data_IF_168695778165
#
_entry.id   IF_168695778165
#
_cell.length_a   1.000
_cell.length_b   1.000
_cell.length_c   1.000
_cell.angle_alpha   90.00
_cell.angle_beta   90.00
_cell.angle_gamma   90.00
#
_symmetry.space_group_name_H-M   'P 1'
#
loop_
_entity.id
_entity.type
_entity.pdbx_description
1 polymer ?
#
# COMPACT_ATOMS: atom_id res chain seq x y z
N UNK A 1 -12.16 22.52 18.78
CA UNK A 1 -12.48 21.72 17.88
C UNK A 1 -11.89 20.40 17.87
N UNK A 2 -10.69 21.14 17.47
CA UNK A 2 -9.90 19.05 17.90
C UNK A 2 -9.67 18.67 18.69
N UNK A 3 -9.47 18.90 20.00
CA UNK A 3 -9.72 18.49 21.14
C UNK A 3 -10.90 17.38 21.31
N UNK A 4 -12.07 17.55 21.28
CA UNK A 4 -13.21 16.96 20.62
C UNK A 4 -12.87 15.69 19.62
N UNK A 5 -12.48 16.25 18.53
CA UNK A 5 -12.38 15.46 17.50
C UNK A 5 -11.39 14.39 17.76
N UNK A 6 -10.49 14.46 18.29
CA UNK A 6 -8.98 13.39 18.77
C UNK A 6 -9.65 12.54 20.25
N UNK A 7 -10.66 12.67 20.30
CA UNK A 7 -11.24 12.30 21.69
C UNK A 7 -12.18 11.05 21.21
N UNK A 8 -12.91 11.93 20.01
CA UNK A 8 -13.97 10.60 19.25
C UNK A 8 -13.42 9.88 18.63
N UNK A 9 -11.91 10.05 18.09
CA UNK A 9 -10.96 8.93 17.64
C UNK A 9 -11.07 8.38 18.40
N UNK A 10 -10.66 8.36 19.73
CA UNK A 10 -9.86 7.17 20.63
C UNK A 10 -11.14 6.61 21.23
N UNK A 11 -12.54 6.97 21.72
CA UNK A 11 -13.31 6.31 21.74
C UNK A 11 -14.06 5.89 21.18
N UNK A 12 -14.08 6.12 19.77
CA UNK A 12 -15.22 5.26 18.57
C UNK A 12 -14.61 4.41 17.58
N UNK A 13 -13.14 4.50 17.45
CA UNK A 13 -12.57 4.27 16.22
C UNK A 13 -11.66 2.79 16.75
N UNK A 14 -11.84 1.61 16.40
CA UNK A 14 -10.76 0.33 16.89
C UNK A 14 -9.56 0.53 16.71
N UNK A 15 -8.44 0.12 17.55
CA UNK A 15 -6.95 0.16 17.58
C UNK A 15 -7.34 -1.36 16.42
N UNK A 16 -5.80 -1.82 16.21
CA UNK A 16 -5.65 -2.79 15.72
C UNK A 16 -5.53 -3.75 16.60
N UNK A 17 -5.57 -4.18 17.79
CA UNK A 17 -5.38 -5.02 18.93
C UNK A 17 -7.78 -5.31 19.61
N UNK A 18 -8.06 -4.57 19.36
CA UNK A 18 -9.37 -4.46 19.50
C UNK A 18 -10.42 -5.09 18.05
N UNK A 19 -9.63 -5.28 17.23
CA UNK A 19 -10.23 -6.03 15.55
C UNK A 19 -9.46 -7.33 16.27
N UNK A 20 -10.79 -8.40 16.08
CA UNK A 20 -10.30 -10.10 15.80
C UNK A 20 -8.88 -10.50 15.00
N UNK A 21 -9.50 -11.25 14.27
CA UNK A 21 -8.55 -11.42 12.91
C UNK A 21 -8.66 -10.83 11.40
N UNK A 22 -7.94 -10.26 10.73
CA UNK A 22 -8.25 -10.43 9.21
C UNK A 22 -7.81 -11.43 9.01
N UNK A 23 -9.16 -11.71 7.85
CA UNK A 23 -9.23 -13.38 7.15
C UNK A 23 -8.94 -12.59 5.17
N UNK A 24 -7.81 -13.88 5.04
CA UNK A 24 -7.42 -13.58 3.65
C UNK A 24 -7.63 -14.90 2.90
N UNK A 25 -7.09 -14.72 1.93
CA UNK A 25 -7.52 -16.26 1.00
C UNK A 25 -6.10 -16.40 0.59
N UNK A 26 -5.47 -17.89 -0.05
CA UNK A 26 -4.45 -18.24 -0.98
C UNK A 26 -4.25 -17.72 -2.14
N UNK A 27 -3.42 -17.11 -2.48
CA UNK A 27 -2.81 -16.59 -3.99
C UNK A 27 -3.32 -16.96 -5.35
N UNK A 28 -3.32 -18.36 -4.78
CA UNK A 28 -3.92 -19.77 -5.80
C UNK A 28 -5.61 -19.98 -5.83
N UNK A 29 -5.94 -19.51 -4.32
CA UNK A 29 -7.90 -19.89 -4.56
C UNK A 29 -8.32 -19.01 -5.49
N UNK A 30 -9.08 -19.96 -6.70
CA UNK A 30 -9.87 -19.39 -7.66
C UNK A 30 -11.06 -18.71 -6.51
N UNK A 31 -11.62 -19.30 -5.54
CA UNK A 31 -12.64 -19.04 -4.87
C UNK A 31 -13.03 -17.88 -4.05
N UNK A 32 -11.57 -17.54 -3.91
CA UNK A 32 -11.13 -16.38 -2.92
C UNK A 32 -11.79 -16.74 -1.55
N UNK A 33 -11.88 -18.38 -1.42
CA UNK A 33 -12.24 -18.65 0.51
C UNK A 33 -11.69 -18.14 1.57
N UNK A 34 -12.00 -17.32 2.34
CA UNK A 34 -11.16 -16.45 3.51
C UNK A 34 -11.35 -17.49 4.55
N UNK A 35 -9.95 -18.57 4.18
CA UNK A 35 -9.67 -19.21 5.41
C UNK A 35 -8.35 -18.87 5.92
N UNK A 36 -7.87 -18.00 5.81
CA UNK A 36 -6.23 -17.68 6.41
C UNK A 36 -6.61 -16.53 7.28
N UNK A 37 -6.62 -16.42 8.48
CA UNK A 37 -6.39 -15.39 9.82
C UNK A 37 -4.76 -14.32 9.67
N UNK A 38 -4.58 -13.35 10.09
CA UNK A 38 -3.56 -12.72 10.54
C UNK A 38 -4.22 -12.14 11.39
N UNK A 39 -3.45 -11.64 12.78
CA UNK A 39 -3.75 -10.85 14.21
C UNK A 39 -2.72 -9.90 13.84
N UNK A 40 -3.09 -9.22 14.66
CA UNK A 40 -2.36 -7.79 14.93
C UNK A 40 -1.55 -8.17 16.00
N UNK A 41 -0.32 -8.70 16.02
CA UNK A 41 0.90 -9.40 16.14
C UNK A 41 2.11 -9.70 15.58
N UNK A 42 2.97 -9.20 16.34
CA UNK A 42 4.48 -9.50 15.42
C UNK A 42 5.39 -10.71 15.48
N UNK A 43 4.46 -11.74 15.96
CA UNK A 43 5.10 -13.38 15.99
C UNK A 43 4.28 -13.97 14.99
N UNK A 44 3.34 -12.94 14.01
CA UNK A 44 2.56 -13.75 12.59
C UNK A 44 3.44 -13.75 11.94
N UNK A 45 3.01 -14.24 10.78
CA UNK A 45 3.88 -13.70 8.98
C UNK A 45 3.65 -12.55 8.97
N UNK A 46 4.11 -11.78 8.37
CA UNK A 46 4.22 -10.56 7.72
C UNK A 46 2.76 -10.58 6.80
N UNK A 47 2.16 -9.80 6.81
CA UNK A 47 1.46 -9.29 6.54
C UNK A 47 1.01 -7.84 5.71
N UNK A 48 0.84 -7.00 4.68
CA UNK A 48 -0.10 -5.56 4.50
C UNK A 48 -0.23 -5.61 3.42
N UNK A 49 -0.95 -4.50 3.58
CA UNK A 49 -2.04 -3.72 2.16
C UNK A 49 -1.35 -2.39 1.81
N UNK A 50 -1.01 -2.12 0.64
CA UNK A 50 -0.76 -1.30 0.11
C UNK A 50 -1.80 -0.21 -0.76
N UNK A 51 -1.67 0.52 0.59
CA UNK A 51 -3.53 1.45 0.03
C UNK A 51 -3.21 2.41 -0.61
N UNK A 52 -1.73 2.93 -0.92
CA UNK A 52 -1.96 4.23 -1.38
C UNK A 52 -0.18 4.36 -1.89
N UNK A 53 -0.40 5.08 -3.38
CA UNK A 53 0.93 5.31 -3.98
C UNK A 53 1.22 6.54 -4.13
N UNK A 54 2.20 7.35 -3.58
CA UNK A 54 2.09 8.81 -3.94
C UNK A 54 3.87 9.13 -4.41
N UNK A 55 3.65 9.81 -5.71
CA UNK A 55 4.90 10.48 -5.96
C UNK A 55 5.78 11.63 -5.01
N UNK A 56 6.73 11.63 -4.85
CA UNK A 56 7.34 12.43 -4.01
C UNK A 56 8.42 13.14 -4.88
N UNK A 57 8.98 14.20 -4.89
CA UNK A 57 9.19 15.12 -6.04
C UNK A 57 11.23 15.10 -5.65
N UNK A 58 11.37 14.54 -4.62
CA UNK A 58 13.10 14.42 -3.96
C UNK A 58 13.17 12.49 -3.57
N UNK A 59 12.25 11.95 -3.45
CA UNK A 59 12.55 10.40 -3.19
C UNK A 59 11.74 9.51 -4.03
N UNK A 60 10.62 10.38 -5.23
CA UNK A 60 10.07 9.45 -6.06
C UNK A 60 9.32 8.38 -5.60
N UNK A 61 8.28 7.37 -5.96
CA UNK A 61 7.18 6.77 -5.78
C UNK A 61 7.65 6.30 -3.96
N UNK A 62 6.98 6.55 -3.46
CA UNK A 62 5.97 6.13 -1.97
C UNK A 62 5.09 5.24 -2.16
N UNK A 63 4.92 3.80 -1.57
CA UNK A 63 3.91 3.13 -1.61
C UNK A 63 3.65 2.97 0.21
N UNK A 64 2.29 3.63 0.22
CA UNK A 64 2.37 3.46 1.51
C UNK A 64 1.48 2.10 2.04
N UNK A 65 1.77 1.14 3.19
CA UNK A 65 1.44 -0.10 3.77
C UNK A 65 0.90 0.27 4.92
N UNK A 66 -0.07 -0.25 5.30
CA UNK A 66 -0.66 -0.62 6.50
C UNK A 66 -0.09 -2.30 6.83
N UNK A 67 0.59 -2.31 7.82
CA UNK A 67 1.05 -3.86 8.48
C UNK A 67 0.04 -4.37 9.33
N UNK A 68 -0.53 -5.46 8.95
CA UNK A 68 -1.76 -5.81 9.49
C UNK A 68 -1.22 -7.47 10.64
N UNK A 69 -0.02 -7.96 10.58
CA UNK A 69 0.72 -9.06 11.23
C UNK A 69 2.05 -9.05 11.00
N UNK A 70 3.09 -9.44 11.93
CA UNK A 70 3.92 -9.17 11.51
C UNK A 70 5.23 -8.14 11.90
N UNK A 71 6.39 -8.33 11.57
CA UNK A 71 7.25 -7.56 11.23
C UNK A 71 8.04 -7.25 10.16
N UNK A 72 8.36 -6.45 9.58
CA UNK A 72 8.77 -5.66 8.27
C UNK A 72 10.37 -4.83 8.95
N UNK A 73 10.96 -5.62 8.06
CA UNK A 73 12.64 -5.36 7.98
C UNK A 73 13.14 -4.56 6.82
N UNK A 74 14.06 -3.78 6.82
CA UNK A 74 14.52 -3.01 5.78
C UNK A 74 15.69 -4.49 4.82
N UNK A 75 15.36 -4.09 3.93
CA UNK A 75 15.97 -5.58 3.05
C UNK A 75 15.76 -6.89 3.09
N UNK A 76 13.81 -6.67 4.05
CA UNK A 76 13.49 -7.70 3.35
C UNK A 76 12.67 -8.22 2.09
N UNK A 77 12.52 -9.76 1.69
CA UNK A 77 12.16 -9.88 0.60
C UNK A 77 10.57 -9.70 0.89
N UNK A 78 9.84 -9.50 0.10
CA UNK A 78 8.18 -9.44 0.51
C UNK A 78 7.59 -10.63 -1.37
N UNK A 79 6.17 -11.22 -1.12
CA UNK A 79 5.91 -11.39 -2.29
C UNK A 79 4.43 -10.91 -2.29
N UNK A 80 4.31 -9.55 -3.35
CA UNK A 80 3.05 -8.89 -3.28
C UNK A 80 2.67 -9.97 -4.37
N UNK A 81 1.34 -10.48 -3.23
CA UNK A 81 0.82 -12.14 -3.63
C UNK A 81 -0.43 -11.99 -4.78
N UNK A 82 -0.69 -10.22 -4.92
CA UNK A 82 -1.64 -9.47 -6.11
C UNK A 82 -1.64 -9.99 -6.88
N UNK A 83 -0.14 -9.78 -7.59
CA UNK A 83 0.74 -9.59 -8.75
C UNK A 83 1.58 -10.83 -8.89
N UNK A 84 1.94 -11.87 -7.74
CA UNK A 84 2.86 -12.74 -7.81
C UNK A 84 4.30 -12.74 -8.33
N UNK A 85 4.98 -11.28 -7.81
CA UNK A 85 5.95 -10.63 -7.77
C UNK A 85 6.79 -11.01 -6.22
N UNK A 86 7.79 -10.79 -6.53
CA UNK A 86 8.79 -10.47 -5.36
C UNK A 86 9.57 -9.27 -5.64
N UNK A 87 9.51 -8.09 -4.54
CA UNK A 87 10.05 -7.04 -4.23
C UNK A 87 10.82 -7.13 -3.17
N UNK A 88 11.72 -5.95 -2.85
CA UNK A 88 12.45 -5.94 -1.92
C UNK A 88 12.14 -4.76 -1.51
N UNK A 89 12.45 -5.09 0.49
CA UNK A 89 11.93 -3.58 0.70
C UNK A 89 13.51 -2.63 0.97
N UNK A 90 13.52 -1.24 0.22
CA UNK A 90 14.44 -0.27 0.11
C UNK A 90 14.13 0.24 1.34
N UNK A 91 13.96 1.58 1.35
CA UNK A 91 14.01 2.54 2.81
C UNK A 91 12.91 2.32 2.72
N UNK A 92 12.63 2.48 4.07
CA UNK A 92 11.45 2.60 5.17
C UNK A 92 11.19 3.91 6.24
N UNK A 93 9.94 4.44 5.84
CA UNK A 93 9.99 5.56 6.68
C UNK A 93 8.75 5.95 7.07
N UNK A 94 8.65 6.65 8.33
CA UNK A 94 7.62 6.89 9.31
C UNK A 94 6.97 8.35 8.56
N UNK A 95 5.98 8.94 8.33
CA UNK A 95 5.40 9.74 8.10
C UNK A 95 4.95 10.80 8.97
N UNK A 96 4.86 11.75 9.28
CA UNK A 96 4.49 12.89 9.85
C UNK A 96 3.99 13.47 9.29
N UNK A 97 3.45 14.11 8.31
CA UNK A 97 2.97 14.86 7.58
C UNK A 97 3.94 15.32 6.22
N UNK A 98 4.82 16.40 6.19
CA UNK A 98 5.69 16.32 5.22
C UNK A 98 6.93 15.35 6.12
N UNK A 99 7.62 15.36 6.87
CA UNK A 99 8.30 15.32 7.76
C UNK A 99 8.56 13.43 7.79
N UNK A 100 9.74 12.95 7.19
CA UNK A 100 10.38 11.49 6.66
C UNK A 100 11.25 11.29 7.79
N UNK A 101 10.80 10.26 8.63
CA UNK A 101 11.96 9.48 9.83
C UNK A 101 12.20 8.40 8.72
N UNK A 102 12.76 7.95 8.61
CA UNK A 102 14.02 6.92 8.25
C UNK A 102 13.31 5.76 9.35
N UNK A 103 13.13 4.69 9.18
CA UNK A 103 13.27 3.59 10.11
C UNK A 103 13.55 2.16 9.69
N UNK A 104 14.36 1.18 10.42
CA UNK A 104 14.78 0.07 10.18
C UNK A 104 13.43 -1.04 10.36
N UNK A 105 12.73 -0.87 11.22
CA UNK A 105 11.83 -2.01 11.14
C UNK A 105 10.27 -1.10 11.82
N UNK A 106 9.31 -2.00 11.52
CA UNK A 106 7.92 -1.83 12.02
C UNK A 106 7.61 -3.04 11.93
N UNK A 107 6.17 -2.66 12.90
CA UNK A 107 5.59 -3.63 13.05
C UNK A 107 4.07 -3.85 13.05
N UNK A 108 3.26 -4.79 13.25
CA UNK A 108 2.09 -5.01 13.29
C UNK A 108 0.80 -3.61 13.86
N UNK A 109 0.25 -3.02 12.81
CA UNK A 109 -0.69 -2.33 13.27
C UNK A 109 -0.28 -0.66 12.84
N UNK A 110 1.29 -0.88 12.46
CA UNK A 110 1.94 0.54 11.88
C UNK A 110 1.69 0.94 10.52
N UNK A 111 1.79 2.19 9.79
CA UNK A 111 1.34 2.74 9.01
C UNK A 111 2.95 3.22 8.50
N UNK A 112 3.57 2.47 7.13
CA UNK A 112 5.09 3.00 7.02
C UNK A 112 4.55 3.66 5.43
N UNK A 113 5.98 4.43 4.58
CA UNK A 113 6.28 4.48 3.50
C UNK A 113 7.08 3.82 3.08
N UNK A 114 7.17 2.58 2.40
CA UNK A 114 8.23 2.15 1.40
C UNK A 114 8.48 2.70 0.42
N UNK A 115 10.09 3.34 0.05
CA UNK A 115 10.42 4.12 -1.36
C UNK A 115 10.75 2.71 -1.82
N UNK A 116 10.98 2.81 -3.84
CA UNK A 116 11.50 2.04 -4.56
C UNK A 116 10.93 0.72 -4.82
N UNK A 117 9.74 1.10 -4.47
CA UNK A 117 8.72 -0.43 -4.83
C UNK A 117 8.15 -0.58 -6.45
N UNK A 118 8.60 -1.64 -6.98
CA UNK A 118 8.60 -1.60 -9.05
C UNK A 118 7.53 -2.06 -9.22
N UNK A 119 7.41 -2.93 -8.59
CA UNK A 119 5.60 -3.69 -8.80
C UNK A 119 4.87 -3.48 -8.04
N UNK A 120 4.43 -3.23 -6.87
CA UNK A 120 3.28 -2.52 -6.28
C UNK A 120 2.33 -1.25 -6.49
N UNK A 121 1.15 -1.59 -6.89
CA UNK A 121 0.36 -0.57 -6.57
C UNK A 121 -0.91 -0.34 -5.64
N UNK A 122 -1.75 0.26 -5.69
CA UNK A 122 -2.70 0.71 -4.30
C UNK A 122 -3.63 -0.62 -4.41
N UNK A 123 -4.14 -1.33 -3.56
CA UNK A 123 -4.57 -2.79 -3.44
C UNK A 123 -4.11 -3.38 -2.92
N UNK A 124 -2.91 -3.69 -3.41
CA UNK A 124 -1.97 -5.09 -3.15
C UNK A 124 -1.26 -5.31 -1.94
N UNK A 125 -1.48 -6.38 -1.67
CA UNK A 125 -1.41 -8.05 -0.75
C UNK A 125 0.31 -7.62 -0.66
N UNK A 126 1.06 -6.91 0.18
CA UNK A 126 2.79 -7.79 0.56
C UNK A 126 2.83 -8.40 1.48
N UNK A 127 3.40 -9.56 1.24
CA UNK A 127 3.29 -10.42 2.35
C UNK A 127 4.50 -11.51 2.56
N UNK A 128 4.62 -12.17 3.37
CA UNK A 128 5.89 -13.68 3.72
C UNK A 128 5.98 -14.16 2.21
N UNK A 129 7.10 -14.53 2.01
CA UNK A 129 6.92 -15.16 0.21
C UNK A 129 6.34 -16.85 1.02
N UNK A 130 6.95 -17.18 2.27
CA UNK A 130 6.93 -18.52 2.68
C UNK A 130 5.42 -18.72 3.33
N UNK A 131 4.55 -18.10 3.43
CA UNK A 131 3.25 -18.17 4.15
C UNK A 131 2.29 -16.54 3.44
N UNK A 132 1.84 -16.90 1.98
CA UNK A 132 1.43 -16.23 1.22
C UNK A 132 -0.28 -15.96 1.87
N UNK A 133 -0.44 -14.95 1.63
CA UNK A 133 -1.90 -14.21 1.62
C UNK A 133 -2.54 -13.19 0.73
N UNK A 134 -3.75 -12.74 0.49
CA UNK A 134 -4.05 -11.97 0.21
C UNK A 134 -5.34 -11.37 0.99
N UNK A 135 -5.14 -10.28 1.29
CA UNK A 135 -6.07 -9.37 2.21
C UNK A 135 -6.88 -9.60 2.01
N UNK A 136 -7.02 -8.55 1.20
CA UNK A 136 -8.06 -7.65 0.58
C UNK A 136 -7.99 -7.27 -1.46
N UNK A 137 -8.95 -7.36 -1.85
CA UNK A 137 -8.96 -6.95 -3.40
C UNK A 137 -9.95 -5.67 -3.02
N UNK A 138 -9.28 -4.44 -3.54
CA UNK A 138 -9.85 -3.15 -3.85
C UNK A 138 -10.31 -3.21 -5.24
N UNK A 139 -11.42 -2.91 -5.22
CA UNK A 139 -12.59 -2.47 -6.69
C UNK A 139 -12.26 -0.67 -6.66
N UNK A 140 -11.86 -0.38 -7.78
CA UNK A 140 -11.90 0.86 -8.09
C UNK A 140 -13.06 1.01 -9.01
N UNK A 141 -14.20 2.20 -8.82
CA UNK A 141 -15.26 2.47 -9.67
C UNK A 141 -14.35 2.83 -11.10
N UNK A 142 -15.48 2.76 -12.16
CA UNK A 142 -14.73 3.48 -13.30
C UNK A 142 -14.85 4.73 -14.21
N UNK A 143 -13.78 5.25 -14.61
CA UNK A 143 -14.03 6.56 -15.01
C UNK A 143 -15.20 6.98 -15.24
N UNK A 144 -15.85 8.35 -15.12
CA UNK A 144 -17.21 8.43 -15.64
C UNK A 144 -16.70 9.89 -16.91
N UNK A 145 -15.83 10.37 -16.67
CA UNK A 145 -15.43 11.76 -17.28
C UNK A 145 -14.05 11.36 -18.36
N UNK A 146 -14.19 11.77 -19.54
CA UNK A 146 -12.99 11.53 -20.22
C UNK A 146 -12.90 12.87 -20.80
N UNK A 147 -11.47 13.38 -20.66
CA UNK A 147 -10.80 14.65 -21.61
C UNK A 147 -10.02 14.25 -22.66
N UNK A 148 -9.72 14.65 -23.65
CA UNK A 148 -8.68 14.03 -24.76
C UNK A 148 -7.28 15.40 -24.53
N UNK A 149 -6.18 14.77 -24.43
CA UNK A 149 -5.74 16.15 -24.45
C UNK A 149 -4.11 16.30 -25.18
N UNK A 150 -3.38 17.18 -25.74
CA UNK A 150 -2.63 16.82 -26.89
C UNK A 150 -1.80 17.86 -26.55
N UNK A 151 -0.28 17.50 -26.89
CA UNK A 151 0.81 18.03 -26.07
C UNK A 151 1.02 19.51 -27.52
N UNK A 152 1.58 20.50 -27.09
CA UNK A 152 1.41 21.53 -27.85
C UNK A 152 2.74 21.68 -28.86
N UNK A 153 3.70 20.49 -28.30
CA UNK A 153 5.13 20.33 -28.70
C UNK A 153 5.28 18.98 -29.09
N UNK A 154 6.41 18.90 -29.85
CA UNK A 154 6.97 17.41 -29.79
C UNK A 154 7.72 16.85 -28.67
N UNK A 155 8.52 18.01 -27.97
CA UNK A 155 9.28 17.80 -26.90
C UNK A 155 7.93 17.54 -25.63
N UNK A 156 7.15 18.00 -25.31
CA UNK A 156 6.07 17.96 -24.43
C UNK A 156 5.55 16.83 -24.26
N UNK A 157 5.49 15.66 -25.28
CA UNK A 157 4.97 14.43 -26.05
C UNK A 157 5.27 13.33 -24.56
N UNK A 158 6.76 13.44 -24.72
CA UNK A 158 6.99 12.80 -23.70
C UNK A 158 6.84 13.29 -22.54
N UNK A 159 7.03 13.99 -22.18
CA UNK A 159 7.45 14.70 -20.79
C UNK A 159 5.47 14.44 -19.86
N UNK A 160 4.59 14.31 -20.94
CA UNK A 160 2.78 14.63 -21.28
C UNK A 160 2.92 12.75 -20.94
N UNK A 161 3.49 12.13 -21.46
CA UNK A 161 3.33 10.98 -21.27
C UNK A 161 4.33 10.02 -19.92
N UNK A 162 5.07 10.59 -19.56
CA UNK A 162 5.89 10.44 -17.93
C UNK A 162 4.79 10.72 -16.84
N UNK A 163 4.01 11.88 -17.47
CA UNK A 163 3.10 12.64 -16.22
C UNK A 163 1.98 11.51 -16.03
N UNK A 164 1.34 11.25 -17.17
CA UNK A 164 -0.04 10.45 -17.14
C UNK A 164 0.18 9.04 -16.41
N UNK A 165 1.57 8.49 -16.74
CA UNK A 165 1.75 7.59 -16.29
C UNK A 165 2.03 7.05 -14.50
N UNK A 166 2.54 8.57 -14.16
CA UNK A 166 2.36 9.16 -12.51
C UNK A 166 1.33 8.70 -12.48
N UNK A 167 0.53 9.44 -12.51
CA UNK A 167 -1.05 9.88 -12.20
C UNK A 167 -1.67 8.68 -12.11
N UNK A 168 -1.92 7.97 -13.68
CA UNK A 168 -2.03 6.21 -13.46
C UNK A 168 -1.76 5.43 -11.81
N UNK A 169 -0.64 5.60 -11.74
CA UNK A 169 0.38 5.16 -10.65
C UNK A 169 -0.42 5.36 -9.03
N UNK A 170 -0.46 6.65 -9.34
CA UNK A 170 -1.40 7.25 -7.86
C UNK A 170 -2.65 7.21 -7.52
N UNK A 171 -3.61 7.12 -8.93
CA UNK A 171 -4.96 7.13 -8.81
C UNK A 171 -5.50 5.82 -9.75
N UNK A 172 -5.71 4.67 -9.03
CA UNK A 172 -5.94 3.39 -9.81
C UNK A 172 -7.02 3.32 -10.61
N UNK A 173 -7.71 4.73 -10.08
CA UNK A 173 -9.86 5.48 -11.04
C UNK A 173 -9.33 5.72 -12.34
N UNK A 174 -7.65 6.67 -12.53
CA UNK A 174 -7.20 7.03 -13.55
C UNK A 174 -6.90 6.57 -14.81
N UNK A 175 -7.67 6.51 -15.86
CA UNK A 175 -7.13 5.71 -17.05
C UNK A 175 -6.38 6.56 -17.99
N UNK A 176 -5.36 5.92 -19.47
CA UNK A 176 -5.21 6.47 -20.59
C UNK A 176 -5.52 5.71 -21.25
#
# INVERSE_FOLDING_TARGET
GVQPLLNGVIDYLPGPLDVAAYTGFAPDDVTETRNIERRANDAEPFSGLAFKIMNDPFVGSLTFVRIYSGVLKKGDSLLNSTKGKRERVGRMMMMHSNNREEIEEAFAGDIVALAGMKDSTTGNTLCDPLKPVVLETMTFPDPVIEIAIEPKTKSDQEKMGAGLARLAAEDPSFQV
#
